data_IF_061662311895
#
_entry.id   IF_061662311895
#
_cell.length_a   1.000
_cell.length_b   1.000
_cell.length_c   1.000
_cell.angle_alpha   90.00
_cell.angle_beta   90.00
_cell.angle_gamma   90.00
#
_symmetry.space_group_name_H-M   'P 1'
#
loop_
_entity.id
_entity.type
_entity.pdbx_description
1 polymer ?
#
# COMPACT_ATOMS: atom_id res chain seq x y z
N UNK A 1 4.96 -21.55 -23.66
CA UNK A 1 5.90 -21.20 -22.57
C UNK A 1 6.39 -19.92 -22.50
N UNK A 2 7.06 -19.38 -21.23
CA UNK A 2 7.52 -18.29 -21.50
C UNK A 2 9.25 -18.54 -21.31
N UNK A 3 9.64 -19.81 -21.22
CA UNK A 3 10.85 -20.25 -20.96
C UNK A 3 10.89 -22.23 -20.99
N UNK A 4 11.96 -22.49 -21.85
CA UNK A 4 11.53 -23.97 -22.06
C UNK A 4 12.43 -24.42 -21.05
N UNK A 5 12.41 -25.61 -20.68
CA UNK A 5 12.65 -26.93 -19.46
C UNK A 5 14.24 -26.76 -20.06
N UNK A 6 15.38 -26.75 -21.19
CA UNK A 6 16.65 -26.50 -21.36
C UNK A 6 17.15 -25.12 -20.67
N UNK A 7 16.51 -23.69 -21.08
CA UNK A 7 16.55 -22.65 -20.42
C UNK A 7 16.36 -22.77 -18.80
N UNK A 8 15.52 -23.27 -18.48
CA UNK A 8 15.81 -23.25 -16.66
C UNK A 8 16.67 -24.44 -16.34
N UNK A 9 17.35 -24.97 -17.04
CA UNK A 9 18.34 -25.93 -16.86
C UNK A 9 19.77 -25.45 -16.86
N UNK A 10 19.78 -24.31 -18.06
CA UNK A 10 21.47 -23.86 -18.34
C UNK A 10 21.20 -22.20 -17.25
N UNK A 11 20.43 -21.33 -17.60
CA UNK A 11 20.43 -19.67 -16.85
C UNK A 11 20.44 -19.74 -15.47
N UNK A 12 21.23 -19.02 -14.96
CA UNK A 12 21.47 -19.15 -13.54
C UNK A 12 19.56 -18.25 -12.86
N UNK A 13 19.54 -18.80 -11.62
CA UNK A 13 18.35 -18.49 -10.88
C UNK A 13 18.52 -16.72 -11.07
N UNK A 14 19.63 -15.76 -11.07
CA UNK A 14 18.98 -14.51 -10.66
C UNK A 14 18.60 -14.18 -12.01
N UNK A 15 18.94 -14.61 -13.62
CA UNK A 15 18.94 -14.08 -14.38
C UNK A 15 17.68 -14.97 -14.75
N UNK A 16 17.29 -16.10 -14.35
CA UNK A 16 15.60 -16.83 -14.68
C UNK A 16 14.50 -15.37 -13.92
N UNK A 17 15.21 -15.01 -12.66
CA UNK A 17 14.14 -14.07 -11.70
C UNK A 17 14.00 -12.86 -12.42
N UNK A 18 15.47 -12.18 -13.61
CA UNK A 18 15.36 -11.08 -14.04
C UNK A 18 14.33 -11.11 -15.07
N UNK A 19 14.23 -12.29 -15.91
CA UNK A 19 13.08 -12.46 -16.96
C UNK A 19 12.00 -12.98 -16.87
N UNK A 20 11.56 -13.53 -15.46
CA UNK A 20 10.11 -13.57 -14.65
C UNK A 20 9.88 -11.96 -14.53
N UNK A 21 10.78 -11.22 -13.83
CA UNK A 21 10.20 -10.00 -13.22
C UNK A 21 10.02 -8.98 -14.59
N UNK A 22 10.78 -8.82 -15.39
CA UNK A 22 10.89 -8.53 -16.63
C UNK A 22 8.97 -8.43 -17.57
N UNK A 23 8.57 -9.66 -17.23
CA UNK A 23 7.44 -10.10 -17.84
C UNK A 23 6.78 -9.94 -17.30
N UNK A 24 6.68 -9.69 -15.95
CA UNK A 24 5.32 -9.68 -14.83
C UNK A 24 5.54 -8.41 -14.74
N UNK A 25 5.87 -7.49 -14.74
CA UNK A 25 5.85 -6.03 -14.90
C UNK A 25 5.12 -5.61 -15.49
N UNK A 26 3.79 -4.95 -14.80
CA UNK A 26 3.37 -3.88 -16.08
C UNK A 26 2.52 -2.95 -15.46
N UNK A 27 2.42 -1.97 -16.43
CA UNK A 27 2.14 -0.35 -16.23
C UNK A 27 1.15 0.01 -16.92
N UNK A 28 -0.15 0.16 -16.30
CA UNK A 28 -1.20 0.40 -16.74
C UNK A 28 -1.33 1.63 -16.55
N UNK A 29 -0.81 2.86 -16.19
CA UNK A 29 -1.12 4.32 -16.78
C UNK A 29 -0.18 4.34 -17.98
N UNK A 30 1.48 3.67 -18.31
CA UNK A 30 2.04 3.25 -18.74
C UNK A 30 1.03 3.47 -20.15
N UNK A 31 1.09 1.99 -20.32
CA UNK A 31 0.07 1.49 -20.95
C UNK A 31 -0.85 2.42 -21.63
N UNK A 32 -1.55 3.10 -20.91
CA UNK A 32 -2.78 3.72 -21.20
C UNK A 32 -2.01 5.05 -22.24
N UNK A 33 -0.97 5.24 -21.42
CA UNK A 33 -0.65 6.97 -22.11
C UNK A 33 0.32 6.27 -24.18
N UNK A 34 0.50 5.80 -23.65
CA UNK A 34 1.58 4.76 -25.40
C UNK A 34 0.52 4.74 -25.88
N UNK A 35 -0.87 3.88 -25.48
CA UNK A 35 -1.96 3.58 -26.60
C UNK A 35 -3.08 4.87 -26.75
N UNK A 36 -2.89 5.95 -26.16
CA UNK A 36 -3.85 6.81 -26.16
C UNK A 36 -5.28 5.93 -25.79
N UNK A 37 -5.27 5.50 -24.96
CA UNK A 37 -6.35 5.51 -24.09
C UNK A 37 -6.87 6.20 -23.21
N UNK A 38 -8.06 6.61 -23.55
CA UNK A 38 -8.95 7.92 -22.60
C UNK A 38 -9.96 6.82 -21.76
N UNK A 39 -9.50 7.38 -20.57
CA UNK A 39 -10.33 6.96 -19.46
C UNK A 39 -11.24 8.33 -18.90
N UNK A 40 -12.49 8.76 -19.69
CA UNK A 40 -13.35 9.98 -19.36
C UNK A 40 -14.26 9.95 -18.64
N UNK A 41 -14.27 8.75 -17.74
CA UNK A 41 -15.41 9.02 -16.38
C UNK A 41 -15.00 10.29 -15.51
N UNK A 42 -16.50 10.50 -15.16
CA UNK A 42 -15.84 12.51 -14.36
C UNK A 42 -15.53 11.77 -12.82
N UNK A 43 -15.20 10.44 -12.64
CA UNK A 43 -14.78 9.80 -10.77
C UNK A 43 -13.63 9.04 -11.34
N UNK A 44 -12.46 9.30 -12.63
CA UNK A 44 -11.77 8.64 -12.58
C UNK A 44 -10.05 8.55 -11.33
N UNK A 45 -10.56 10.05 -10.79
CA UNK A 45 -9.55 10.12 -9.15
C UNK A 45 -10.04 10.12 -8.42
N UNK A 46 -11.73 8.97 -8.24
CA UNK A 46 -12.23 8.96 -7.13
C UNK A 46 -11.43 7.85 -6.17
N UNK A 47 -11.00 8.14 -4.96
CA UNK A 47 -10.56 7.42 -3.96
C UNK A 47 -8.61 7.13 -4.15
N UNK A 48 -8.03 7.96 -5.34
CA UNK A 48 -6.70 7.66 -5.59
C UNK A 48 -5.87 8.22 -4.94
N UNK A 49 -5.99 8.99 -3.50
CA UNK A 49 -5.71 9.19 -2.30
C UNK A 49 -5.49 7.90 -1.32
N UNK A 50 -6.00 7.06 -1.40
CA UNK A 50 -6.13 5.80 -0.51
C UNK A 50 -4.71 5.06 -1.04
N UNK A 51 -4.13 4.96 -2.37
CA UNK A 51 -2.45 4.97 -2.69
C UNK A 51 -1.80 5.99 -2.63
N UNK A 52 -2.10 7.73 -3.17
CA UNK A 52 -0.88 8.23 -2.70
C UNK A 52 -1.90 9.49 -1.46
N UNK A 53 -1.71 8.66 -0.63
CA UNK A 53 -1.90 9.60 0.88
C UNK A 53 -0.74 11.13 1.21
N UNK A 54 0.21 11.02 0.78
CA UNK A 54 1.29 12.15 1.19
C UNK A 54 1.26 13.06 0.09
N UNK A 55 1.01 14.49 0.25
CA UNK A 55 1.63 15.61 -0.13
C UNK A 55 3.07 15.59 -0.46
N UNK A 56 3.36 16.02 -2.42
CA UNK A 56 4.82 15.52 -2.33
C UNK A 56 5.39 17.53 -1.97
N UNK A 57 4.52 18.32 -2.19
CA UNK A 57 4.45 19.87 -2.14
C UNK A 57 4.62 20.34 -0.57
N UNK A 58 4.09 19.65 0.65
CA UNK A 58 3.67 20.23 2.12
C UNK A 58 4.19 18.86 3.05
N UNK A 59 4.60 17.71 2.22
CA UNK A 59 4.85 16.56 2.60
C UNK A 59 3.80 16.01 4.06
N UNK A 60 2.44 16.82 4.21
CA UNK A 60 1.20 16.08 5.26
C UNK A 60 0.97 14.79 4.54
N UNK A 61 0.74 13.79 5.40
CA UNK A 61 0.01 12.60 5.21
C UNK A 61 -1.62 13.03 5.60
N UNK A 62 -2.43 11.66 4.73
CA UNK A 62 -3.98 11.90 5.02
C UNK A 62 -4.79 13.06 4.94
N UNK A 63 -3.70 14.00 3.74
CA UNK A 63 -4.46 15.40 3.86
C UNK A 63 -4.44 15.20 1.68
N UNK A 64 -4.37 14.29 1.47
CA UNK A 64 -4.89 14.03 -0.19
C UNK A 64 -6.33 13.45 -0.31
N UNK A 65 -7.31 14.10 -0.93
CA UNK A 65 -8.08 13.92 -1.25
C UNK A 65 -8.06 13.60 -3.06
N UNK A 66 -8.66 12.55 -3.34
CA UNK A 66 -9.26 11.93 -4.81
C UNK A 66 -10.51 12.48 -5.13
N UNK A 67 -11.26 13.02 -5.90
CA UNK A 67 -12.43 12.84 -5.74
C UNK A 67 -12.84 13.69 -7.69
N UNK A 68 -14.08 13.37 -8.08
CA UNK A 68 -13.81 13.48 -9.72
C UNK A 68 -12.86 12.83 -10.25
N UNK A 69 -12.04 13.98 -11.02
CA UNK A 69 -11.23 14.32 -11.62
C UNK A 69 -9.54 14.76 -10.77
N UNK A 70 -9.74 14.80 -9.91
CA UNK A 70 -8.91 16.05 -9.09
C UNK A 70 -8.45 15.42 -7.81
N UNK A 71 -7.02 15.09 -7.85
CA UNK A 71 -6.65 15.15 -6.37
C UNK A 71 -6.07 16.28 -5.53
N UNK A 72 -6.74 16.55 -4.42
CA UNK A 72 -6.44 17.47 -3.57
C UNK A 72 -5.28 17.58 -2.21
N UNK A 73 -4.57 18.30 -1.96
CA UNK A 73 -4.26 18.36 -0.49
C UNK A 73 -5.19 19.54 0.48
N UNK A 74 -5.72 18.83 1.34
CA UNK A 74 -6.69 19.37 2.22
C UNK A 74 -5.23 20.62 3.11
N UNK A 75 -4.10 20.66 3.12
CA UNK A 75 -3.23 20.91 4.06
C UNK A 75 -2.97 22.60 3.15
N UNK A 76 -2.05 22.04 1.83
CA UNK A 76 -1.73 23.37 1.40
C UNK A 76 -2.57 23.76 0.00
N UNK A 77 -3.65 23.14 -0.37
CA UNK A 77 -4.42 23.33 -1.34
C UNK A 77 -3.95 22.82 -2.77
N UNK A 78 -3.01 22.49 -2.55
CA UNK A 78 -2.21 21.67 -4.42
C UNK A 78 -3.06 21.07 -4.96
N UNK A 79 -3.37 21.18 -6.08
CA UNK A 79 -4.74 20.66 -6.77
C UNK A 79 -3.99 20.10 -8.48
N UNK A 80 -4.12 18.70 -8.15
CA UNK A 80 -3.87 18.13 -9.66
C UNK A 80 -5.08 17.67 -10.18
N UNK A 81 -5.10 17.66 -11.65
CA UNK A 81 -6.11 16.74 -12.57
C UNK A 81 -5.48 15.37 -12.88
N UNK A 82 -6.06 14.23 -12.74
CA UNK A 82 -5.96 13.11 -13.82
C UNK A 82 -6.72 13.41 -14.94
N UNK A 83 -5.88 13.24 -15.74
CA UNK A 83 -6.01 13.55 -17.20
C UNK A 83 -7.07 12.78 -17.77
N UNK A 84 -7.45 12.45 -19.13
CA UNK A 84 -8.25 11.15 -19.81
C UNK A 84 -7.27 9.98 -20.37
N UNK A 85 -5.84 10.94 -20.15
CA UNK A 85 -4.82 10.23 -20.47
C UNK A 85 -3.89 9.07 -19.74
N UNK A 86 -4.18 9.83 -18.16
CA UNK A 86 -3.50 9.09 -17.11
C UNK A 86 -2.38 10.00 -16.41
N UNK A 87 -2.14 11.08 -16.98
CA UNK A 87 -1.35 11.98 -16.46
C UNK A 87 -1.82 12.83 -15.33
N UNK A 88 -0.87 12.83 -14.62
CA UNK A 88 -1.58 14.17 -13.11
C UNK A 88 -0.97 15.63 -13.91
N UNK A 89 -1.49 16.52 -13.87
CA UNK A 89 -1.31 17.47 -14.13
C UNK A 89 -1.48 18.85 -12.94
N UNK A 90 -0.74 19.14 -12.39
CA UNK A 90 -0.93 20.27 -11.57
C UNK A 90 -1.87 21.27 -11.79
N UNK A 91 -2.71 21.82 -11.39
CA UNK A 91 -3.60 23.35 -11.91
C UNK A 91 -3.26 24.23 -11.06
N UNK A 92 -1.86 24.35 -10.70
CA UNK A 92 -0.97 25.49 -10.41
C UNK A 92 0.48 25.45 -10.06
N UNK A 93 0.77 25.87 -11.42
CA UNK A 93 2.59 25.79 -11.05
C UNK A 93 3.20 24.66 -11.74
N UNK A 94 4.30 23.83 -11.33
CA UNK A 94 4.88 22.47 -11.79
C UNK A 94 4.05 21.30 -11.13
N UNK A 95 4.04 20.31 -11.77
CA UNK A 95 3.71 19.06 -11.35
C UNK A 95 4.99 18.60 -10.37
N UNK A 96 4.71 18.00 -9.77
CA UNK A 96 5.78 17.58 -8.94
C UNK A 96 5.92 15.64 -9.33
N UNK A 97 4.28 15.35 -9.61
CA UNK A 97 4.35 14.26 -10.46
C UNK A 97 4.06 13.90 -11.20
N UNK A 98 4.12 13.97 -12.94
CA UNK A 98 3.15 13.78 -13.78
C UNK A 98 3.04 12.39 -14.16
N UNK A 99 3.19 11.10 -13.60
CA UNK A 99 3.43 10.20 -13.64
C UNK A 99 2.72 9.38 -12.42
N UNK A 100 1.49 8.92 -11.67
CA UNK A 100 0.83 8.39 -10.61
C UNK A 100 1.90 7.29 -9.57
N UNK A 101 2.29 6.37 -10.59
CA UNK A 101 3.55 5.31 -10.38
C UNK A 101 4.45 5.97 -9.57
N UNK A 102 5.50 6.91 -9.87
CA UNK A 102 6.87 7.88 -9.26
C UNK A 102 6.14 8.46 -8.43
N UNK A 103 5.21 8.98 -8.39
CA UNK A 103 4.43 9.87 -6.61
C UNK A 103 4.41 8.32 -5.93
N UNK A 104 3.65 7.48 -6.13
CA UNK A 104 3.61 6.01 -5.25
C UNK A 104 5.26 5.37 -4.72
N UNK A 105 6.30 5.50 -6.14
CA UNK A 105 7.51 5.40 -5.76
C UNK A 105 8.39 6.59 -4.51
N UNK A 106 7.88 7.30 -4.54
CA UNK A 106 8.24 8.09 -4.09
C UNK A 106 7.81 8.28 -2.78
N UNK A 107 6.66 7.91 -2.59
CA UNK A 107 6.35 7.52 -1.00
C UNK A 107 6.94 6.49 -0.24
N UNK A 108 7.23 5.85 -0.93
CA UNK A 108 7.65 3.93 -0.49
C UNK A 108 9.30 4.56 0.10
N UNK A 109 10.11 5.44 -0.64
CA UNK A 109 11.72 6.30 -0.18
C UNK A 109 10.98 7.03 1.01
N UNK A 110 10.10 7.53 0.91
CA UNK A 110 9.59 8.84 2.36
C UNK A 110 9.48 7.84 3.32
N UNK A 111 9.23 6.83 3.47
CA UNK A 111 8.72 5.47 4.29
C UNK A 111 9.66 5.05 5.07
N UNK A 112 10.92 4.71 3.70
CA UNK A 112 11.91 3.77 3.86
C UNK A 112 12.97 4.76 4.84
N UNK A 113 12.93 5.97 4.61
CA UNK A 113 13.61 7.13 5.43
C UNK A 113 13.27 7.14 6.50
N UNK A 114 11.97 6.79 7.03
CA UNK A 114 11.35 7.00 8.40
C UNK A 114 11.53 6.27 9.07
N UNK A 115 11.73 4.93 8.68
CA UNK A 115 12.22 3.63 9.30
C UNK A 115 14.14 3.61 9.34
N UNK A 116 14.51 4.00 8.53
CA UNK A 116 16.14 4.34 9.04
C UNK A 116 16.25 5.12 9.67
N UNK A 117 15.51 6.44 9.82
CA UNK A 117 15.90 7.47 11.43
C UNK A 117 15.49 7.20 12.75
N UNK A 118 14.40 5.81 12.27
CA UNK A 118 13.51 5.26 14.24
C UNK A 118 12.29 5.85 13.84
N UNK A 119 11.96 6.97 13.14
CA UNK A 119 10.58 7.75 13.18
C UNK A 119 9.26 6.89 12.29
N UNK A 120 9.15 5.81 11.62
CA UNK A 120 8.04 5.43 11.53
C UNK A 120 7.37 4.42 12.90
N UNK A 121 6.22 4.96 12.90
CA UNK A 121 5.30 3.81 14.30
C UNK A 121 3.44 4.01 13.76
N UNK A 122 3.12 3.18 13.41
CA UNK A 122 1.68 2.93 13.11
C UNK A 122 0.93 2.31 14.78
N UNK A 123 0.17 3.64 15.45
CA UNK A 123 -1.25 2.97 16.37
C UNK A 123 -2.17 3.32 15.88
N UNK A 124 -3.09 2.27 15.92
CA UNK A 124 -4.18 2.83 15.45
C UNK A 124 -5.49 2.13 15.80
N UNK A 125 -6.95 2.62 16.71
CA UNK A 125 -8.15 1.50 16.75
C UNK A 125 -8.47 1.12 15.10
N UNK A 126 -9.26 -0.35 15.57
CA UNK A 126 -9.53 -1.12 14.90
C UNK A 126 -10.67 -2.03 15.13
N UNK A 127 -11.33 -1.81 14.23
CA UNK A 127 -12.86 -2.97 13.73
C UNK A 127 -11.58 -3.94 13.67
N UNK A 128 -12.06 -5.52 14.43
CA UNK A 128 -11.62 -6.46 14.44
C UNK A 128 -12.46 -7.47 14.02
N UNK A 129 -12.24 -7.95 12.84
CA UNK A 129 -12.75 -9.03 12.19
C UNK A 129 -11.86 -10.62 11.91
N UNK A 130 -12.50 -11.66 12.11
CA UNK A 130 -11.45 -12.84 12.20
C UNK A 130 -12.40 -14.03 11.16
N UNK A 131 -11.06 -14.29 10.47
CA UNK A 131 -11.18 -15.84 10.02
C UNK A 131 -10.81 -16.96 10.74
N UNK A 132 -11.12 -18.18 10.76
CA UNK A 132 -10.70 -19.54 11.15
C UNK A 132 -10.29 -20.73 10.52
N UNK A 133 -11.59 -20.83 9.50
CA UNK A 133 -11.70 -21.90 9.06
C UNK A 133 -11.84 -21.97 7.18
N UNK A 134 -11.28 -20.74 7.29
CA UNK A 134 -11.40 -20.30 5.66
C UNK A 134 -13.01 -20.45 4.78
N UNK A 135 -14.14 -20.55 5.84
CA UNK A 135 -15.49 -19.77 5.71
C UNK A 135 -16.18 -19.04 5.01
N UNK A 136 -16.05 -18.09 6.43
CA UNK A 136 -16.69 -17.16 7.16
C UNK A 136 -15.91 -15.98 7.78
N UNK A 137 -15.73 -14.89 7.58
CA UNK A 137 -15.42 -13.77 8.61
C UNK A 137 -16.07 -12.91 9.29
N UNK A 138 -15.89 -13.19 10.51
CA UNK A 138 -17.01 -12.49 11.87
C UNK A 138 -16.51 -11.52 12.73
N UNK A 139 -17.11 -10.33 12.60
CA UNK A 139 -16.89 -9.50 13.69
C UNK A 139 -16.77 -9.70 14.81
N UNK A 140 -15.51 -9.74 15.70
CA UNK A 140 -15.38 -10.32 17.32
C UNK A 140 -15.21 -8.40 17.93
N UNK A 141 -14.94 -7.65 17.73
CA UNK A 141 -14.91 -6.74 18.43
C UNK A 141 -14.05 -5.22 17.72
N UNK A 142 -13.82 -4.68 18.45
CA UNK A 142 -12.38 -3.75 18.17
C UNK A 142 -10.84 -4.14 19.29
N UNK A 143 -10.08 -3.15 18.56
CA UNK A 143 -8.76 -3.03 19.78
C UNK A 143 -7.84 -2.01 18.91
N UNK A 144 -6.35 -2.33 19.01
CA UNK A 144 -5.31 -1.18 18.98
C UNK A 144 -4.43 -1.79 18.29
N UNK A 145 -4.18 -1.30 17.16
CA UNK A 145 -3.12 -2.17 15.79
C UNK A 145 -1.89 -0.98 16.17
N UNK A 146 -0.70 -1.88 16.05
CA UNK A 146 0.74 -1.17 16.30
C UNK A 146 1.40 -1.82 15.22
N UNK A 147 2.20 -0.83 14.72
CA UNK A 147 3.38 -1.13 13.89
C UNK A 147 4.44 -0.93 13.61
N UNK A 148 5.60 -1.08 14.05
CA UNK A 148 7.01 -0.29 14.27
C UNK A 148 7.70 -1.66 13.91
N UNK A 149 9.21 -1.24 14.05
CA UNK A 149 10.69 -1.92 13.59
C UNK A 149 10.79 -3.23 13.96
N UNK A 150 9.67 -3.55 15.16
CA UNK A 150 9.21 -4.40 15.95
C UNK A 150 8.13 -5.85 15.10
N UNK A 151 7.56 -5.13 14.20
CA UNK A 151 6.63 -5.86 13.76
C UNK A 151 5.22 -5.68 13.87
N UNK A 152 3.79 -6.47 13.85
CA UNK A 152 2.52 -6.01 13.94
C UNK A 152 2.70 -6.39 15.46
N UNK A 153 1.62 -5.39 16.17
CA UNK A 153 0.94 -6.12 17.29
C UNK A 153 -0.76 -5.68 17.59
N UNK A 154 -1.32 -6.28 17.64
CA UNK A 154 -2.60 -6.69 17.93
C UNK A 154 -2.78 -6.59 19.35
N UNK A 155 -3.68 -6.13 19.79
CA UNK A 155 -4.44 -6.30 21.35
C UNK A 155 -6.07 -5.58 21.09
N UNK A 156 -6.69 -6.62 21.53
CA UNK A 156 -8.09 -6.13 21.60
C UNK A 156 -9.27 -7.06 21.98
N UNK A 157 -10.44 -7.20 22.47
CA UNK A 157 -11.67 -7.90 23.06
C UNK A 157 -11.08 -8.41 24.45
N UNK A 158 -11.06 -7.10 24.82
CA UNK A 158 -10.92 -6.79 26.43
C UNK A 158 -9.74 -7.85 27.00
N UNK A 159 -8.63 -7.75 26.43
CA UNK A 159 -7.71 -8.68 26.35
C UNK A 159 -7.36 -10.24 26.06
N UNK A 160 -8.41 -10.64 25.25
CA UNK A 160 -8.78 -11.77 24.75
C UNK A 160 -7.49 -11.93 23.11
N UNK A 161 -7.04 -10.90 22.78
CA UNK A 161 -6.69 -10.84 21.69
C UNK A 161 -4.96 -10.20 22.35
N UNK A 162 -4.13 -10.86 21.81
CA UNK A 162 -2.45 -10.23 22.10
C UNK A 162 -2.07 -10.81 20.80
N UNK A 163 -2.12 -10.41 19.65
CA UNK A 163 -1.07 -11.12 18.54
C UNK A 163 -0.16 -10.03 18.22
N UNK A 164 0.99 -10.83 17.95
CA UNK A 164 2.29 -10.46 17.13
C UNK A 164 3.03 -11.13 16.19
N UNK A 165 3.61 -10.24 15.13
CA UNK A 165 4.23 -10.67 14.29
C UNK A 165 5.23 -10.14 13.63
N UNK A 166 6.63 -10.64 13.42
CA UNK A 166 8.09 -10.12 13.35
C UNK A 166 7.93 -9.81 11.90
N UNK A 167 9.01 -8.70 11.63
CA UNK A 167 8.78 -8.38 10.24
C UNK A 167 9.51 -9.47 9.54
N UNK A 168 10.35 -10.39 9.64
CA UNK A 168 10.89 -11.40 8.69
C UNK A 168 10.14 -12.11 8.65
N UNK A 169 8.85 -12.26 8.94
CA UNK A 169 7.84 -13.45 8.77
C UNK A 169 6.69 -12.61 8.10
N UNK A 170 6.86 -11.66 7.53
CA UNK A 170 6.15 -10.62 6.54
C UNK A 170 6.24 -9.93 5.26
N UNK A 171 6.64 -10.36 4.23
CA UNK A 171 7.02 -10.41 2.97
C UNK A 171 6.35 -9.06 2.71
N UNK A 172 5.37 -9.32 2.45
CA UNK A 172 4.34 -7.89 2.03
C UNK A 172 3.14 -7.97 2.69
N UNK A 173 2.15 -7.12 2.85
CA UNK A 173 0.59 -7.25 3.37
C UNK A 173 0.09 -7.19 2.44
N UNK A 174 -1.37 -8.13 3.02
CA UNK A 174 -2.46 -7.82 2.32
C UNK A 174 -3.75 -6.73 2.77
N UNK A 175 -3.53 -6.11 1.99
CA UNK A 175 -4.23 -4.97 2.35
C UNK A 175 -5.06 -4.35 0.89
N UNK A 176 -6.43 -4.14 1.51
CA UNK A 176 -7.52 -3.52 0.24
C UNK A 176 -8.11 -1.94 0.31
N UNK A 177 -8.53 -1.21 -0.34
CA UNK A 177 -9.43 -0.26 -0.14
C UNK A 177 -10.41 0.16 -0.41
N UNK A 178 -11.44 0.37 0.54
CA UNK A 178 -12.56 -0.09 0.21
C UNK A 178 -13.45 -1.27 0.10
N UNK A 179 -12.91 -2.66 0.91
CA UNK A 179 -12.92 -3.74 1.08
C UNK A 179 -14.82 -4.04 1.37
N UNK A 180 -15.13 -4.67 0.58
CA UNK A 180 -16.99 -4.92 0.30
C UNK A 180 -17.38 -3.67 0.79
N UNK A 181 -17.11 -2.20 0.60
CA UNK A 181 -18.01 -1.26 1.00
C UNK A 181 -17.73 -1.14 3.10
N UNK A 182 -17.28 -1.83 3.12
CA UNK A 182 -16.39 -1.94 4.61
C UNK A 182 -15.94 -0.28 4.98
N UNK A 183 -14.62 -0.62 4.15
CA UNK A 183 -13.56 0.52 4.46
C UNK A 183 -11.73 0.14 4.05
N UNK A 184 -10.98 0.93 4.23
CA UNK A 184 -10.09 0.42 4.41
C UNK A 184 -9.68 -0.74 4.96
N UNK A 185 -8.79 -1.61 4.81
CA UNK A 185 -8.40 -2.83 5.28
C UNK A 185 -6.88 -3.79 5.71
N UNK A 186 -6.57 -3.83 6.49
CA UNK A 186 -5.46 -4.20 6.55
C UNK A 186 -5.69 -5.98 7.21
N UNK A 187 -4.97 -6.79 6.85
CA UNK A 187 -5.10 -8.08 6.92
C UNK A 187 -3.92 -8.86 7.38
N UNK A 188 -3.24 -9.33 9.01
CA UNK A 188 -2.71 -9.57 9.33
C UNK A 188 -2.80 -11.01 10.04
N UNK A 189 -1.81 -11.96 10.00
CA UNK A 189 -2.48 -13.83 11.17
C UNK A 189 -1.64 -14.46 10.47
N UNK A 190 -1.55 -15.38 11.16
CA UNK A 190 -0.21 -16.78 10.73
C UNK A 190 -1.88 -17.99 10.08
N UNK A 191 -1.04 -19.10 10.19
CA UNK A 191 -1.90 -20.57 9.69
C UNK A 191 -3.47 -20.62 10.42
N UNK A 192 -3.23 -20.10 11.24
CA UNK A 192 -4.67 -20.59 12.36
C UNK A 192 -5.26 -19.64 12.41
N UNK A 193 -5.30 -18.07 12.45
CA UNK A 193 -6.31 -17.34 11.98
C UNK A 193 -5.61 -16.16 11.14
N UNK A 194 -6.53 -15.52 10.80
CA UNK A 194 -6.24 -14.23 10.03
C UNK A 194 -7.61 -13.41 10.74
N UNK A 195 -6.97 -11.86 10.67
CA UNK A 195 -7.88 -10.83 11.47
C UNK A 195 -7.81 -9.91 10.24
N UNK A 196 -8.85 -9.17 9.81
CA UNK A 196 -9.21 -8.55 8.89
C UNK A 196 -9.56 -7.04 9.75
N UNK A 197 -8.69 -6.31 9.51
CA UNK A 197 -8.42 -4.98 10.32
C UNK A 197 -8.82 -3.95 9.88
N UNK A 198 -10.21 -2.50 10.40
CA UNK A 198 -10.56 -1.98 9.67
C UNK A 198 -10.25 -0.59 10.52
N UNK A 199 -9.36 0.24 10.01
CA UNK A 199 -8.87 1.12 11.04
C UNK A 199 -9.52 2.52 11.31
N UNK A 200 -10.03 2.97 12.71
CA UNK A 200 -10.64 3.89 12.98
C UNK A 200 -10.33 4.98 12.86
N UNK A 201 -9.91 5.75 12.05
CA UNK A 201 -9.53 7.16 12.33
C UNK A 201 -9.19 7.38 10.86
N UNK A 202 -9.10 8.73 10.27
CA UNK A 202 -8.96 9.39 9.21
C UNK A 202 -6.96 9.89 8.63
N UNK A 203 -7.30 8.79 7.49
CA UNK A 203 -6.29 8.75 6.88
C UNK A 203 -5.86 7.54 6.17
N UNK A 204 -5.41 7.68 4.38
CA UNK A 204 -5.32 6.60 3.88
C UNK A 204 -3.95 5.79 4.34
N UNK A 205 -3.96 5.44 5.84
CA UNK A 205 -2.53 4.69 6.29
C UNK A 205 -2.27 3.14 6.22
N UNK A 206 -3.69 2.49 5.08
CA UNK A 206 -3.34 1.47 4.62
C UNK A 206 -2.02 1.50 4.12
N UNK A 207 -2.14 2.18 2.75
CA UNK A 207 -0.84 2.56 1.58
C UNK A 207 0.16 2.53 2.67
N UNK A 208 0.74 3.45 3.36
CA UNK A 208 1.46 3.70 4.09
C UNK A 208 2.07 2.25 4.90
N UNK A 209 0.83 1.48 5.46
CA UNK A 209 1.53 0.26 6.67
C UNK A 209 2.34 -0.51 5.28
N UNK A 210 1.21 -0.82 4.34
CA UNK A 210 1.69 -1.51 3.27
C UNK A 210 3.05 -1.34 2.92
N UNK A 211 3.43 -0.72 2.44
CA UNK A 211 4.86 0.03 1.80
C UNK A 211 5.77 -0.16 3.71
N UNK A 212 5.56 0.54 4.43
CA UNK A 212 6.02 0.10 5.36
C UNK A 212 6.61 -1.61 5.80
N UNK A 213 5.76 -2.72 6.03
CA UNK A 213 5.95 -3.68 5.37
C UNK A 213 6.98 -4.53 5.52
N UNK A 214 6.82 -4.03 3.81
CA UNK A 214 8.01 -4.74 3.06
C UNK A 214 8.83 -4.07 2.78
N UNK A 215 9.65 -2.89 3.40
CA UNK A 215 10.74 -2.08 3.53
C UNK A 215 11.45 -2.92 4.94
N UNK A 216 10.49 -2.88 6.06
CA UNK A 216 11.19 -3.83 7.16
C UNK A 216 11.30 -5.16 6.92
N UNK A 217 10.54 -5.88 6.14
CA UNK A 217 10.82 -7.31 5.94
C UNK A 217 12.00 -7.29 5.32
N UNK A 218 12.45 -5.94 4.27
CA UNK A 218 13.75 -5.94 3.35
C UNK A 218 15.07 -5.97 4.61
N UNK A 219 14.73 -5.05 5.32
CA UNK A 219 15.92 -4.55 5.85
C UNK A 219 15.93 -5.58 7.54
N UNK A 220 14.94 -6.61 7.61
CA UNK A 220 15.06 -7.59 8.61
C UNK A 220 15.60 -8.70 7.80
N UNK A 221 15.46 -9.36 6.80
CA UNK A 221 16.36 -10.24 5.68
C UNK A 221 17.83 -9.64 5.65
N UNK A 222 18.06 -8.38 5.05
CA UNK A 222 19.19 -8.10 5.30
C UNK A 222 20.13 -8.20 6.31
N UNK A 223 20.14 -8.29 7.80
CA UNK A 223 20.39 -8.10 8.75
C UNK A 223 20.55 -9.86 9.42
N UNK A 224 19.90 -10.70 8.47
CA UNK A 224 20.08 -12.23 8.56
C UNK A 224 20.72 -13.14 7.47
N UNK A 225 21.76 -11.81 6.64
CA UNK A 225 22.08 -12.64 5.76
C UNK A 225 23.85 -12.02 6.26
#
# INVERSE_FOLDING_TARGET
YLLSPDEIAEKPVEELNKILKNVFTFDNFRWQQENGIRISEPFRADGLNRVLYKCPHCKKEGQMIGKGIHLTCNSCNKRYELTELGYLAALDGDSAFVHVPDWYEWERNEVRGEIERGEYHLATEVDIYMMVDFKQIYKVGCGKLTHSAEGFHLTGCDGKIDFRKRPIATYGLYADYNWYEIGDMICIGDHDKMFYLFPKGSGDIVAKTRLATEELYKLARNKHI
#
